data_IF_408864056790
#
_entry.id   IF_408864056790
#
_cell.length_a   1.000
_cell.length_b   1.000
_cell.length_c   1.000
_cell.angle_alpha   90.00
_cell.angle_beta   90.00
_cell.angle_gamma   90.00
#
_symmetry.space_group_name_H-M   'P 1'
#
loop_
_entity.id
_entity.type
_entity.pdbx_description
1 polymer ?
#
# COMPACT_ATOMS: atom_id res chain seq x y z
N UNK A 1 -16.85 -63.80 15.04
CA UNK A 1 -16.89 -62.95 15.71
C UNK A 1 -16.07 -61.57 15.93
N UNK A 2 -15.22 -61.89 16.14
CA UNK A 2 -13.93 -61.04 16.75
C UNK A 2 -13.36 -60.39 15.18
N UNK A 3 -13.08 -61.64 14.17
CA UNK A 3 -12.23 -61.14 13.23
C UNK A 3 -13.13 -59.97 12.46
N UNK A 4 -13.99 -60.14 12.26
CA UNK A 4 -14.79 -59.07 11.69
C UNK A 4 -15.08 -57.93 12.45
N UNK A 5 -14.96 -57.81 13.44
CA UNK A 5 -15.10 -56.34 14.58
C UNK A 5 -13.41 -55.95 14.41
N UNK A 6 -12.35 -56.62 14.14
CA UNK A 6 -11.48 -55.73 13.86
C UNK A 6 -10.82 -55.51 12.37
N UNK A 7 -11.51 -56.06 11.64
CA UNK A 7 -11.76 -55.13 10.28
C UNK A 7 -12.40 -54.33 9.87
N UNK A 8 -13.80 -54.06 10.56
CA UNK A 8 -14.42 -52.44 10.47
C UNK A 8 -13.81 -51.97 11.19
N UNK A 9 -12.92 -51.93 12.51
CA UNK A 9 -12.20 -51.35 13.15
C UNK A 9 -10.76 -50.16 12.42
N UNK A 10 -10.66 -51.57 11.10
CA UNK A 10 -9.07 -50.95 10.12
C UNK A 10 -9.86 -50.57 9.48
N UNK A 11 -11.44 -50.77 8.70
CA UNK A 11 -11.92 -49.76 7.64
C UNK A 11 -11.94 -48.41 8.29
N UNK A 12 -12.48 -48.36 9.47
CA UNK A 12 -12.62 -46.81 9.93
C UNK A 12 -11.87 -46.30 9.98
N UNK A 13 -10.44 -46.83 10.70
CA UNK A 13 -9.33 -46.04 10.88
C UNK A 13 -8.84 -45.73 9.42
N UNK A 14 -8.82 -46.35 8.46
CA UNK A 14 -8.55 -46.02 6.99
C UNK A 14 -9.00 -44.64 6.16
N UNK A 15 -10.34 -44.94 6.71
CA UNK A 15 -11.18 -43.61 6.03
C UNK A 15 -11.04 -42.22 6.87
N UNK A 16 -10.87 -42.65 8.24
CA UNK A 16 -10.49 -41.31 9.08
C UNK A 16 -9.25 -40.68 8.39
N UNK A 17 -8.23 -41.70 8.51
CA UNK A 17 -7.01 -41.13 7.85
C UNK A 17 -6.82 -40.18 6.54
N UNK A 18 -7.76 -40.51 5.13
CA UNK A 18 -7.78 -40.58 4.17
C UNK A 18 -9.13 -39.05 4.67
N UNK A 19 -9.67 -39.25 5.28
CA UNK A 19 -10.94 -37.76 5.81
C UNK A 19 -9.59 -36.52 6.65
N UNK A 20 -8.60 -37.38 7.12
CA UNK A 20 -8.19 -36.28 7.79
C UNK A 20 -7.17 -35.51 6.23
N UNK A 21 -6.19 -36.52 5.63
CA UNK A 21 -5.16 -35.73 4.50
C UNK A 21 -6.20 -35.18 3.46
N UNK A 22 -6.97 -35.67 3.45
CA UNK A 22 -8.04 -34.68 2.30
C UNK A 22 -8.30 -33.34 3.19
N UNK A 23 -8.79 -32.97 4.32
CA UNK A 23 -9.19 -32.04 4.80
C UNK A 23 -7.96 -31.29 5.00
N UNK A 24 -6.84 -31.92 5.43
CA UNK A 24 -5.03 -31.59 5.00
C UNK A 24 -5.24 -30.17 4.58
N UNK A 25 -5.09 -31.45 2.94
CA UNK A 25 -5.00 -31.06 1.66
C UNK A 25 -6.04 -29.71 1.20
N UNK A 26 -7.33 -29.48 1.30
CA UNK A 26 -8.35 -28.57 1.65
C UNK A 26 -7.98 -27.30 2.72
N UNK A 27 -7.80 -27.61 3.54
CA UNK A 27 -7.09 -26.19 4.34
C UNK A 27 -6.04 -25.93 3.79
N UNK A 28 -4.76 -26.34 3.52
CA UNK A 28 -3.47 -26.38 2.96
C UNK A 28 -3.85 -25.19 1.62
N UNK A 29 -4.66 -26.00 0.94
CA UNK A 29 -5.35 -25.27 -0.99
C UNK A 29 -6.17 -24.03 -0.09
N UNK A 30 -6.88 -23.98 0.57
CA UNK A 30 -7.45 -22.65 1.27
C UNK A 30 -6.52 -21.64 1.93
N UNK A 31 -5.66 -22.09 2.13
CA UNK A 31 -4.46 -20.72 2.95
C UNK A 31 -3.55 -20.66 2.44
N UNK A 32 -3.01 -21.38 0.91
CA UNK A 32 -1.70 -21.00 -0.15
C UNK A 32 -2.05 -19.61 -0.73
N UNK A 33 -3.29 -19.25 -1.11
CA UNK A 33 -3.92 -17.88 -1.89
C UNK A 33 -3.71 -16.89 -1.76
N UNK A 34 -2.37 -16.44 -1.99
CA UNK A 34 -2.19 -14.95 -1.33
C UNK A 34 -3.64 -14.16 -2.16
N UNK A 35 -4.50 -12.88 -1.49
CA UNK A 35 -5.29 -12.68 -1.90
C UNK A 35 -4.45 -11.83 -3.00
N UNK A 36 -5.21 -10.67 -3.91
CA UNK A 36 -4.89 -10.03 -5.21
C UNK A 36 -4.61 -8.64 -4.32
N UNK A 37 -3.86 -7.71 -4.64
CA UNK A 37 -3.40 -6.34 -4.09
C UNK A 37 -3.50 -5.36 -4.93
N UNK A 38 -4.40 -4.75 -4.86
CA UNK A 38 -4.62 -3.65 -5.75
C UNK A 38 -4.09 -2.07 -5.63
N UNK A 39 -3.31 -1.49 -5.94
CA UNK A 39 -2.59 -0.26 -5.49
C UNK A 39 -3.77 0.71 -6.46
N UNK A 40 -3.96 2.08 -5.81
CA UNK A 40 -4.91 2.65 -6.00
C UNK A 40 -3.98 3.85 -6.51
N UNK A 41 -4.01 4.60 -7.80
CA UNK A 41 -2.56 5.55 -8.43
C UNK A 41 -3.92 6.73 -8.68
N UNK A 42 -3.72 7.65 -8.33
CA UNK A 42 -4.38 8.86 -9.11
C UNK A 42 -2.94 9.72 -9.60
N UNK A 43 -2.74 10.04 -10.88
CA UNK A 43 -1.83 10.69 -11.63
C UNK A 43 -2.31 11.83 -12.62
N UNK A 44 -1.68 12.37 -13.29
CA UNK A 44 -1.74 13.32 -14.60
C UNK A 44 -1.60 14.59 -14.52
N UNK A 45 -1.26 15.27 -13.43
CA UNK A 45 -0.75 16.70 -13.37
C UNK A 45 -0.22 17.43 -14.26
N UNK A 46 1.28 16.74 -14.41
CA UNK A 46 1.91 17.78 -15.99
C UNK A 46 2.73 15.97 -16.10
N UNK A 47 3.50 16.48 -17.10
CA UNK A 47 4.59 15.48 -17.43
C UNK A 47 5.80 14.93 -16.61
N UNK A 48 6.03 15.93 -15.36
CA UNK A 48 7.02 15.43 -14.69
C UNK A 48 6.21 14.13 -13.73
N UNK A 49 4.79 14.43 -13.65
CA UNK A 49 3.92 13.71 -12.49
C UNK A 49 3.72 12.45 -13.47
N UNK A 50 3.66 12.40 -14.66
CA UNK A 50 3.77 10.98 -15.56
C UNK A 50 5.08 10.25 -15.81
N UNK A 51 6.18 10.82 -15.53
CA UNK A 51 7.42 10.29 -15.48
C UNK A 51 7.46 9.36 -13.93
N UNK A 52 7.09 9.99 -12.85
CA UNK A 52 7.07 9.74 -11.48
C UNK A 52 6.59 8.23 -11.07
N UNK A 53 5.31 8.58 -12.15
CA UNK A 53 3.83 7.57 -12.10
C UNK A 53 4.29 6.00 -12.96
N UNK A 54 4.89 6.43 -13.69
CA UNK A 54 6.13 4.93 -14.17
C UNK A 54 7.14 4.51 -13.55
N UNK A 55 8.01 5.06 -12.82
CA UNK A 55 8.68 4.82 -11.67
C UNK A 55 7.87 4.38 -10.71
N UNK A 56 6.92 4.97 -10.05
CA UNK A 56 5.92 4.19 -9.12
C UNK A 56 5.05 3.05 -9.25
N UNK A 57 4.71 2.89 -11.06
CA UNK A 57 4.45 1.28 -11.18
C UNK A 57 5.47 0.47 -11.24
N UNK A 58 6.61 0.71 -11.58
CA UNK A 58 8.24 -0.29 -11.59
C UNK A 58 8.06 -0.59 -9.56
N UNK A 59 7.89 0.34 -8.89
CA UNK A 59 8.36 0.16 -7.76
C UNK A 59 7.25 -0.76 -6.90
N UNK A 60 5.62 -0.73 -7.83
CA UNK A 60 4.97 -1.63 -7.39
C UNK A 60 4.63 -2.88 -7.59
N UNK A 61 5.16 -3.32 -9.23
CA UNK A 61 5.67 -4.69 -9.24
C UNK A 61 7.07 -5.31 -9.16
N UNK A 62 7.35 -4.45 -8.69
CA UNK A 62 9.14 -5.01 -7.62
C UNK A 62 8.82 -5.44 -6.33
N UNK A 63 7.94 -4.92 -5.85
CA UNK A 63 7.05 -5.60 -4.76
C UNK A 63 6.97 -7.03 -4.62
N UNK A 64 7.72 -7.59 -3.43
CA UNK A 64 8.49 -8.76 -3.12
C UNK A 64 6.89 -9.87 -2.34
N UNK A 65 5.70 -9.24 -2.65
CA UNK A 65 4.41 -9.52 -2.37
C UNK A 65 4.00 -10.89 -3.16
N UNK A 66 3.90 -12.16 -2.63
CA UNK A 66 3.90 -12.92 -3.47
C UNK A 66 2.10 -13.38 -4.16
N UNK A 67 1.10 -12.58 -3.66
CA UNK A 67 -0.11 -12.57 -3.78
C UNK A 67 0.06 -11.99 -5.67
N UNK A 68 -1.27 -12.00 -6.26
CA UNK A 68 -1.34 -11.51 -7.42
C UNK A 68 -1.41 -9.66 -7.25
N UNK A 69 -0.71 -9.05 -8.21
CA UNK A 69 -0.81 -7.57 -8.08
C UNK A 69 -1.22 -6.76 -8.90
N UNK A 70 -2.12 -6.22 -9.01
CA UNK A 70 -3.11 -5.08 -10.06
C UNK A 70 -2.76 -3.40 -9.62
N UNK A 71 -2.84 -2.93 -10.53
CA UNK A 71 -2.11 -1.61 -10.56
C UNK A 71 -3.37 -0.78 -11.32
N UNK A 72 -4.66 0.00 -10.50
CA UNK A 72 -5.61 1.01 -11.16
C UNK A 72 -4.93 2.12 -10.93
N UNK A 73 -4.79 2.69 -12.40
CA UNK A 73 -4.45 4.23 -12.67
C UNK A 73 -5.68 5.17 -12.92
N UNK A 74 -5.70 6.41 -12.04
CA UNK A 74 -6.74 7.21 -12.89
C UNK A 74 -5.70 8.63 -12.94
N UNK A 75 -6.27 8.91 -14.45
CA UNK A 75 -4.93 9.62 -14.74
C UNK A 75 -6.28 10.58 -15.75
N UNK A 76 -5.69 11.66 -15.24
CA UNK A 76 -6.08 13.23 -15.59
C UNK A 76 -5.44 14.06 -16.64
N UNK A 77 -4.48 13.15 -17.20
CA UNK A 77 -3.63 13.95 -18.30
C UNK A 77 -3.52 13.53 -19.72
N UNK A 78 -4.25 14.00 -20.85
CA UNK A 78 -4.16 13.61 -21.83
C UNK A 78 -3.34 12.81 -22.67
N UNK A 79 -1.74 12.31 -22.26
CA UNK A 79 -0.74 11.61 -22.13
C UNK A 79 -0.71 10.48 -21.18
N UNK A 80 -1.22 8.96 -21.54
CA UNK A 80 -1.08 8.10 -20.92
C UNK A 80 0.28 7.86 -19.72
N UNK A 81 -0.07 6.90 -19.07
CA UNK A 81 1.37 6.56 -18.36
C UNK A 81 2.00 5.60 -18.69
N UNK A 82 3.28 5.27 -19.19
CA UNK A 82 4.03 4.39 -20.20
C UNK A 82 3.74 3.22 -19.43
N UNK A 83 3.60 2.00 -19.64
CA UNK A 83 3.29 0.81 -18.94
C UNK A 83 4.79 -0.64 -19.54
N UNK A 84 5.70 -0.52 -19.10
CA UNK A 84 6.26 -1.83 -19.82
C UNK A 84 5.24 -2.91 -20.41
N UNK A 85 5.45 -3.73 -21.03
CA UNK A 85 4.39 -4.68 -21.57
C UNK A 85 4.15 -5.75 -21.38
N UNK A 86 5.15 -6.06 -20.18
CA UNK A 86 5.36 -7.05 -18.87
C UNK A 86 4.56 -7.01 -18.30
N UNK A 87 3.83 -5.99 -17.86
CA UNK A 87 3.20 -5.35 -17.31
C UNK A 87 1.61 -4.89 -17.11
N UNK A 88 1.34 -4.80 -18.58
CA UNK A 88 0.22 -4.39 -19.21
C UNK A 88 -1.13 -4.72 -18.61
N UNK A 89 -1.18 -6.34 -18.76
CA UNK A 89 -2.31 -7.15 -18.42
C UNK A 89 -2.47 -6.83 -16.82
N UNK A 90 -1.55 -6.33 -16.00
CA UNK A 90 -1.72 -6.28 -15.02
C UNK A 90 -2.68 -4.38 -14.68
N UNK A 91 -2.73 -3.91 -15.52
CA UNK A 91 -2.72 -2.19 -15.10
C UNK A 91 -3.88 -1.94 -15.84
N UNK A 92 -4.96 -1.59 -15.06
CA UNK A 92 -6.19 -0.83 -15.35
C UNK A 92 -5.74 0.39 -15.30
N UNK A 93 -6.21 1.32 -16.41
CA UNK A 93 -6.05 2.88 -16.63
C UNK A 93 -7.14 3.55 -17.27
N UNK A 94 -7.60 4.18 -16.49
CA UNK A 94 -8.93 5.39 -16.67
C UNK A 94 -8.45 6.39 -16.64
N UNK A 95 -8.69 7.04 -18.17
CA UNK A 95 -8.73 8.91 -18.21
C UNK A 95 -10.12 9.39 -17.73
N UNK A 96 -10.03 10.03 -16.40
CA UNK A 96 -10.82 11.40 -16.21
C UNK A 96 -10.91 12.73 -16.72
N UNK A 97 -11.83 13.68 -16.76
CA UNK A 97 -11.30 14.76 -16.81
C UNK A 97 -11.38 15.28 -15.26
N UNK A 98 -10.38 16.12 -15.19
CA UNK A 98 -10.15 16.44 -14.01
C UNK A 98 -10.72 17.83 -13.31
N UNK A 99 -11.14 18.66 -14.26
CA UNK A 99 -12.46 19.80 -13.98
C UNK A 99 -13.94 19.37 -13.49
N UNK A 100 -14.40 18.07 -14.22
CA UNK A 100 -15.54 17.35 -13.50
C UNK A 100 -15.26 16.23 -12.41
N UNK A 101 -14.23 16.16 -12.16
CA UNK A 101 -13.13 15.34 -10.39
C UNK A 101 -12.97 15.64 -9.67
N UNK A 102 -13.23 15.49 -8.64
CA UNK A 102 -12.48 15.80 -7.17
C UNK A 102 -11.38 14.54 -7.15
N UNK A 103 -10.22 14.70 -6.20
CA UNK A 103 -9.44 13.61 -5.97
C UNK A 103 -10.22 12.32 -5.66
N UNK A 104 -11.04 12.92 -4.15
CA UNK A 104 -11.78 12.13 -3.85
C UNK A 104 -12.83 10.80 -4.71
N UNK A 105 -13.39 11.63 -5.46
CA UNK A 105 -14.28 10.77 -6.64
C UNK A 105 -13.07 10.35 -7.44
N UNK A 106 -12.03 10.65 -7.65
CA UNK A 106 -11.17 9.70 -8.42
C UNK A 106 -10.63 8.35 -8.13
N UNK A 107 -10.72 8.67 -6.32
CA UNK A 107 -10.28 7.50 -5.85
C UNK A 107 -11.04 6.48 -5.42
N UNK A 108 -12.62 7.15 -5.41
CA UNK A 108 -13.94 6.11 -5.83
C UNK A 108 -14.03 5.50 -7.08
N UNK A 109 -13.63 6.08 -7.87
CA UNK A 109 -13.67 5.45 -9.56
C UNK A 109 -12.99 4.21 -9.17
N UNK A 110 -11.59 4.21 -8.81
CA UNK A 110 -10.70 3.21 -8.68
C UNK A 110 -11.22 2.15 -7.31
N UNK A 111 -11.55 2.62 -6.35
CA UNK A 111 -12.13 1.75 -5.26
C UNK A 111 -13.00 0.89 -5.39
N UNK A 112 -14.10 1.70 -6.98
CA UNK A 112 -15.38 0.60 -7.11
C UNK A 112 -14.50 -0.44 -7.91
N UNK A 113 -13.65 -1.00 -8.80
CA UNK A 113 -12.91 -1.46 -9.42
C UNK A 113 -12.08 -2.86 -8.52
N UNK A 114 -11.93 -1.96 -7.39
CA UNK A 114 -11.46 -3.49 -6.54
C UNK A 114 -12.57 -4.33 -5.66
N UNK A 115 -12.44 -5.41 -6.30
CA UNK A 115 -13.50 -6.84 -5.78
C UNK A 115 -13.18 -6.77 -4.02
N UNK A 116 -14.50 -7.29 -3.70
CA UNK A 116 -14.65 -7.30 -2.40
C UNK A 116 -13.39 -8.26 -1.63
N UNK A 117 -13.51 -8.14 -0.51
CA UNK A 117 -12.16 -9.02 0.43
C UNK A 117 -10.46 -9.08 -0.16
N UNK A 118 -10.83 -8.37 -1.37
CA UNK A 118 -9.54 -7.89 -1.77
C UNK A 118 -8.54 -7.22 -1.08
N UNK A 119 -7.38 -6.81 -1.18
CA UNK A 119 -6.59 -6.34 -0.77
C UNK A 119 -6.25 -4.86 -1.55
N UNK A 120 -6.54 -3.99 -0.57
CA UNK A 120 -5.90 -2.49 -1.58
C UNK A 120 -4.56 -1.57 -0.89
N UNK A 121 -4.67 -0.72 -1.48
CA UNK A 121 -3.59 0.37 -0.78
C UNK A 121 -3.72 1.68 -1.56
N UNK A 122 -3.52 2.53 -1.18
CA UNK A 122 -3.69 4.02 -2.21
C UNK A 122 -1.57 4.18 -2.59
N UNK A 123 -1.39 3.99 -3.96
CA UNK A 123 -0.19 4.21 -4.44
C UNK A 123 -0.03 5.07 -4.76
N UNK A 124 0.65 6.16 -4.33
CA UNK A 124 0.60 7.44 -5.16
C UNK A 124 1.57 7.94 -5.70
N UNK A 125 2.07 8.28 -7.05
CA UNK A 125 2.79 8.52 -7.96
C UNK A 125 3.86 8.75 -7.95
N UNK A 126 4.50 9.43 -7.23
CA UNK A 126 5.33 9.93 -6.66
C UNK A 126 6.24 10.09 -4.95
N UNK A 127 5.83 8.58 -4.32
CA UNK A 127 6.46 8.22 -3.39
C UNK A 127 6.99 6.74 -4.15
N UNK A 128 7.95 6.52 -3.10
CA UNK A 128 9.10 5.47 -2.77
C UNK A 128 8.25 4.73 -1.94
N UNK A 129 7.93 3.24 -2.26
CA UNK A 129 7.80 1.85 -1.17
C UNK A 129 8.89 1.16 -1.30
N UNK A 130 9.40 0.71 0.06
CA UNK A 130 10.84 -0.43 0.11
C UNK A 130 10.10 -1.88 -0.65
N UNK A 131 10.97 -2.97 -1.23
CA UNK A 131 10.47 -3.74 -1.93
C UNK A 131 9.71 -4.75 -0.79
N UNK A 132 9.80 -4.85 0.22
CA UNK A 132 9.03 -5.66 1.39
C UNK A 132 8.40 -4.74 2.17
N UNK A 133 7.53 -3.96 1.51
CA UNK A 133 6.30 -2.79 1.79
C UNK A 133 4.87 -3.83 2.20
N UNK A 134 4.50 -4.50 0.86
CA UNK A 134 3.71 -4.89 0.96
C UNK A 134 3.37 -6.44 1.45
N UNK A 135 4.75 -7.01 1.33
CA UNK A 135 4.52 -8.68 2.23
C UNK A 135 5.03 -8.26 4.09
N UNK A 136 5.29 -7.13 4.01
CA UNK A 136 5.33 -6.97 5.46
C UNK A 136 3.53 -6.25 6.15
N UNK A 137 3.22 -5.88 5.50
CA UNK A 137 2.33 -5.16 6.15
C UNK A 137 0.76 -6.42 5.91
N UNK A 138 0.89 -7.28 4.97
CA UNK A 138 0.04 -8.70 4.79
C UNK A 138 0.69 -9.46 5.52
N UNK A 139 1.71 -9.64 6.22
CA UNK A 139 2.11 -10.46 7.35
C UNK A 139 1.33 -10.01 8.43
N UNK A 140 1.58 -9.16 8.85
CA UNK A 140 0.81 -8.43 10.31
C UNK A 140 -0.45 -8.59 9.68
N UNK A 141 -0.77 -8.11 8.98
CA UNK A 141 -2.62 -8.50 8.81
C UNK A 141 -2.69 -9.78 9.00
N UNK A 142 -2.62 -10.71 8.46
CA UNK A 142 -2.64 -12.27 9.08
C UNK A 142 -2.30 -12.88 10.34
N UNK A 143 -1.36 -12.80 10.70
CA UNK A 143 -1.01 -12.51 12.22
C UNK A 143 -2.07 -12.05 13.25
N UNK A 144 -2.12 -10.42 12.83
CA UNK A 144 -2.77 -9.98 14.18
C UNK A 144 -4.51 -10.09 13.66
N UNK A 145 -4.50 -10.70 12.50
CA UNK A 145 -6.23 -10.98 12.04
C UNK A 145 -7.19 -9.47 12.07
N UNK A 146 -6.57 -8.77 11.47
CA UNK A 146 -7.11 -7.12 11.20
C UNK A 146 -7.06 -7.45 9.94
N UNK A 147 -8.07 -6.17 9.55
CA UNK A 147 -8.10 -5.50 7.95
C UNK A 147 -7.88 -4.64 7.63
N UNK A 148 -7.10 -4.49 8.66
CA UNK A 148 -5.84 -2.68 7.86
C UNK A 148 -4.70 -3.09 8.52
N UNK A 149 -3.68 -2.36 8.18
CA UNK A 149 -2.21 -2.27 8.74
C UNK A 149 -1.84 -0.86 8.54
N UNK A 150 -0.94 -0.56 9.37
CA UNK A 150 -0.51 0.94 8.68
C UNK A 150 1.06 0.77 9.90
N UNK A 151 2.08 1.75 9.83
CA UNK A 151 2.97 1.88 10.32
C UNK A 151 3.49 3.44 10.94
N UNK A 152 4.08 3.51 12.00
CA UNK A 152 4.97 4.42 12.69
C UNK A 152 5.43 5.71 12.26
N UNK A 153 6.56 5.11 11.02
CA UNK A 153 7.51 6.03 10.80
C UNK A 153 7.36 6.44 9.09
N UNK A 154 7.68 7.33 8.73
CA UNK A 154 8.01 8.01 7.53
C UNK A 154 8.70 8.53 6.95
N UNK A 155 9.78 8.94 6.05
CA UNK A 155 10.89 9.56 5.77
C UNK A 155 9.77 10.71 4.44
N UNK A 156 10.39 11.70 4.66
CA UNK A 156 10.38 13.00 3.45
C UNK A 156 11.54 13.16 2.82
N UNK A 157 11.44 13.62 1.84
CA UNK A 157 12.31 13.92 0.94
C UNK A 157 12.45 14.69 0.22
N UNK A 158 13.05 15.59 0.66
CA UNK A 158 12.84 17.03 -0.57
C UNK A 158 14.05 16.90 -1.83
N UNK A 159 13.38 17.29 -2.62
CA UNK A 159 13.71 16.64 -4.61
C UNK A 159 14.84 18.23 -4.50
N UNK A 160 14.44 18.96 -4.03
CA UNK A 160 15.27 20.60 -4.81
C UNK A 160 16.45 20.33 -3.58
N UNK A 161 16.40 20.68 -2.60
CA UNK A 161 16.94 20.88 -1.42
C UNK A 161 17.88 19.49 -0.80
N UNK A 162 17.58 18.71 -0.97
CA UNK A 162 17.97 17.42 -0.71
C UNK A 162 18.01 16.60 1.24
N UNK A 163 17.25 17.79 1.53
CA UNK A 163 16.72 17.61 2.94
C UNK A 163 16.14 16.54 3.26
N UNK A 164 16.05 15.86 4.05
CA UNK A 164 15.47 14.46 4.85
C UNK A 164 14.92 14.88 6.07
N UNK A 165 13.80 14.51 6.18
CA UNK A 165 12.72 14.76 7.46
C UNK A 165 12.59 12.98 7.75
N UNK A 166 12.30 12.84 9.11
CA UNK A 166 11.40 11.41 9.39
C UNK A 166 10.46 12.29 10.32
N UNK A 167 8.96 11.51 10.11
CA UNK A 167 7.66 11.83 11.17
C UNK A 167 7.28 10.14 11.57
N UNK A 168 7.42 10.24 13.03
CA UNK A 168 6.77 9.32 14.38
C UNK A 168 5.68 9.57 14.28
N UNK A 169 4.73 8.99 13.99
CA UNK A 169 3.27 8.52 14.97
C UNK A 169 2.59 7.46 15.36
N UNK A 170 2.75 7.29 16.61
CA UNK A 170 2.37 6.27 17.19
C UNK A 170 0.73 5.68 17.20
N UNK A 171 -0.29 6.20 16.49
CA UNK A 171 -1.15 5.94 16.36
C UNK A 171 -1.06 5.71 14.96
N UNK A 172 0.05 5.46 13.67
CA UNK A 172 0.29 4.92 12.37
C UNK A 172 -0.38 5.81 11.24
N UNK A 173 0.37 5.98 10.79
CA UNK A 173 -0.25 7.08 9.40
C UNK A 173 -1.58 6.65 8.64
N UNK A 174 -2.08 7.72 8.06
CA UNK A 174 -3.61 6.81 7.14
C UNK A 174 -3.00 6.95 5.96
N UNK A 175 -3.89 6.60 4.96
CA UNK A 175 -3.96 7.00 3.61
C UNK A 175 -3.06 5.89 2.87
N UNK A 176 -1.93 6.80 2.07
CA UNK A 176 -1.02 6.36 1.42
C UNK A 176 0.47 5.22 2.17
N UNK A 177 -0.59 5.11 3.72
CA UNK A 177 0.87 4.52 4.60
C UNK A 177 -0.24 2.81 5.34
N UNK A 178 -1.32 2.73 4.46
CA UNK A 178 -2.04 1.71 4.77
C UNK A 178 -2.44 0.53 3.54
N UNK A 179 -2.21 -0.80 4.16
CA UNK A 179 -2.81 -1.80 3.40
C UNK A 179 -4.12 -2.05 4.08
N UNK A 180 -5.38 -2.10 3.06
CA UNK A 180 -6.66 -2.17 3.73
C UNK A 180 -6.82 -3.40 2.78
N UNK A 181 -7.98 -4.59 3.45
CA UNK A 181 -9.16 -5.55 3.18
C UNK A 181 -10.06 -4.36 2.69
N UNK A 182 -10.78 -4.56 1.20
CA UNK A 182 -11.80 -3.97 0.84
C UNK A 182 -13.34 -4.63 1.71
N UNK A 183 -13.60 -3.06 1.94
CA UNK A 183 -15.00 -3.28 2.80
C UNK A 183 -16.16 -2.43 1.91
N UNK A 184 -17.59 -3.28 1.82
CA UNK A 184 -18.25 -2.35 1.92
C UNK A 184 -18.27 -1.26 2.83
N UNK A 185 -18.87 0.07 2.24
CA UNK A 185 -19.59 1.42 3.28
C UNK A 185 -18.57 2.32 2.89
N UNK A 186 -16.39 2.09 3.08
CA UNK A 186 -16.05 2.78 2.64
C UNK A 186 -16.15 4.08 1.53
N UNK A 187 -16.10 5.35 1.75
CA UNK A 187 -15.69 6.18 0.24
C UNK A 187 -15.34 7.25 0.85
N UNK A 188 -14.07 7.50 -0.20
CA UNK A 188 -13.52 9.07 0.26
C UNK A 188 -14.49 10.38 -0.35
N UNK A 189 -14.24 10.99 0.60
CA UNK A 189 -15.16 12.76 0.71
C UNK A 189 -15.22 12.92 -0.96
N UNK A 190 -15.80 13.54 -1.41
CA UNK A 190 -15.93 13.95 -2.91
C UNK A 190 -15.27 15.83 -2.34
N UNK A 191 -13.74 15.12 -2.25
CA UNK A 191 -12.82 16.69 -2.28
C UNK A 191 -11.95 16.66 -2.90
N UNK A 192 -11.11 17.64 -3.00
CA UNK A 192 -9.68 17.86 -3.23
C UNK A 192 -8.43 17.71 -2.26
N UNK A 193 -8.96 17.66 -0.85
CA UNK A 193 -8.02 17.85 0.28
C UNK A 193 -8.76 16.85 1.50
N UNK A 194 -8.00 16.19 2.08
CA UNK A 194 -8.55 15.26 3.30
C UNK A 194 -9.66 14.60 2.98
N UNK A 195 -10.18 13.89 1.54
CA UNK A 195 -10.72 13.00 1.39
C UNK A 195 -10.89 11.46 1.86
N UNK A 196 -9.62 11.81 2.60
CA UNK A 196 -8.79 10.57 3.26
C UNK A 196 -9.25 10.32 4.43
N UNK A 197 -9.78 11.43 5.27
CA UNK A 197 -9.66 11.46 6.49
C UNK A 197 -10.03 10.69 7.29
N UNK A 198 -11.57 9.99 6.84
CA UNK A 198 -12.09 9.10 7.72
C UNK A 198 -11.25 7.46 7.42
N UNK A 199 -10.61 7.07 6.26
CA UNK A 199 -9.93 6.13 6.25
C UNK A 199 -9.60 5.59 7.28
N UNK A 200 -8.89 5.95 7.69
CA UNK A 200 -8.14 5.54 9.42
C UNK A 200 -9.15 5.12 10.68
N UNK A 201 -10.30 5.92 10.65
CA UNK A 201 -11.28 5.87 11.51
C UNK A 201 -12.50 5.10 11.19
N UNK A 202 -12.13 4.37 9.99
CA UNK A 202 -13.51 3.47 9.31
C UNK A 202 -12.76 1.48 9.60
N UNK A 203 -11.38 1.73 9.82
CA UNK A 203 -10.92 0.40 10.29
C UNK A 203 -10.35 -0.06 11.99
N UNK A 204 -10.84 1.44 12.68
CA UNK A 204 -10.13 1.11 13.78
C UNK A 204 -10.49 0.37 14.95
N UNK A 205 -11.29 -0.45 14.69
CA UNK A 205 -11.64 -1.81 15.78
C UNK A 205 -10.79 -2.51 15.16
N UNK A 206 -10.01 -2.71 13.97
CA UNK A 206 -9.74 -3.50 12.62
C UNK A 206 -8.74 -3.20 12.04
N UNK A 207 -7.63 -2.32 13.03
CA UNK A 207 -6.31 -1.62 12.37
C UNK A 207 -4.95 -2.43 13.45
N UNK A 208 -4.09 -2.26 12.95
CA UNK A 208 -2.59 -2.84 13.66
C UNK A 208 -1.98 -1.38 12.68
N UNK A 209 -0.95 -1.24 13.85
CA UNK A 209 0.13 -0.37 13.68
C UNK A 209 1.36 -0.64 13.84
N UNK A 210 1.93 -0.83 12.86
CA UNK A 210 3.64 -1.49 12.71
C UNK A 210 4.44 -0.73 13.10
N UNK A 211 5.03 -0.75 14.49
CA UNK A 211 6.84 -0.29 14.66
C UNK A 211 7.79 -0.51 13.27
N UNK A 212 7.72 0.45 12.73
CA UNK A 212 8.95 0.20 11.27
C UNK A 212 10.34 1.39 12.19
N UNK A 213 10.60 1.63 13.43
CA UNK A 213 11.19 2.51 13.46
C UNK A 213 12.72 2.51 12.80
N UNK A 214 13.32 1.28 13.00
CA UNK A 214 14.12 0.97 12.59
C UNK A 214 14.79 0.54 10.75
N UNK A 215 13.51 0.61 9.82
CA UNK A 215 13.12 0.08 8.34
C UNK A 215 12.80 1.70 8.03
N UNK A 216 13.33 2.02 6.80
CA UNK A 216 13.03 2.65 5.81
C UNK A 216 11.76 1.86 4.26
N UNK A 217 10.79 2.04 5.06
CA UNK A 217 9.58 1.32 4.61
C UNK A 217 9.07 2.27 3.43
N UNK A 218 8.57 3.59 3.75
CA UNK A 218 7.92 4.43 2.71
C UNK A 218 8.95 5.93 3.10
N UNK A 219 8.89 6.32 2.05
CA UNK A 219 9.57 7.63 1.70
C UNK A 219 8.61 8.70 0.73
N UNK A 220 7.92 10.07 1.05
CA UNK A 220 7.21 10.47 0.19
C UNK A 220 7.82 11.79 0.16
N UNK A 221 8.10 11.92 -1.98
CA UNK A 221 8.70 12.86 -2.16
C UNK A 221 8.12 14.40 -2.10
N UNK A 222 9.06 15.34 -1.88
CA UNK A 222 8.34 16.60 -1.83
C UNK A 222 8.97 17.51 -2.84
N UNK A 223 7.75 17.96 -3.45
CA UNK A 223 8.41 19.12 -4.53
C UNK A 223 7.13 19.94 -5.09
N UNK A 224 7.64 20.96 -5.55
CA UNK A 224 6.55 21.88 -5.81
C UNK A 224 5.01 21.45 -6.19
N UNK A 225 5.11 20.21 -6.98
CA UNK A 225 3.52 20.05 -7.49
C UNK A 225 3.31 18.73 -6.41
N UNK A 226 3.32 18.86 -5.63
CA UNK A 226 2.58 18.21 -4.51
C UNK A 226 1.31 19.02 -4.07
N UNK A 227 0.64 17.91 -3.80
CA UNK A 227 -1.14 18.68 -3.55
C UNK A 227 -1.41 19.13 -1.97
N UNK A 228 -0.82 18.42 -1.18
CA UNK A 228 -0.66 18.60 0.14
C UNK A 228 0.51 20.03 1.02
N UNK A 229 -0.88 20.82 1.42
CA UNK A 229 -0.58 21.78 1.73
C UNK A 229 1.06 22.22 2.94
N UNK A 230 1.42 20.62 3.30
CA UNK A 230 2.34 21.13 3.82
C UNK A 230 3.83 21.20 3.39
N UNK A 231 3.40 20.96 2.15
CA UNK A 231 5.15 21.71 1.27
C UNK A 231 4.97 22.79 1.26
N UNK A 232 3.82 24.24 1.74
CA UNK A 232 4.13 25.26 1.75
C UNK A 232 4.66 25.13 2.76
N UNK A 233 4.94 24.95 4.01
CA UNK A 233 5.36 25.12 5.52
C UNK A 233 6.86 25.51 4.82
N UNK A 234 7.85 25.08 3.67
CA UNK A 234 9.05 24.63 3.32
C UNK A 234 10.23 26.04 3.70
N UNK A 235 9.15 27.17 4.08
CA UNK A 235 10.42 28.19 4.69
C UNK A 235 10.51 28.39 5.82
N UNK A 236 9.96 27.36 7.02
CA UNK A 236 10.20 27.40 8.21
C UNK A 236 10.57 26.39 8.54
N UNK A 237 10.98 25.37 8.49
CA UNK A 237 10.81 23.73 8.96
C UNK A 237 12.18 24.18 10.33
N UNK A 238 12.74 25.53 10.44
CA UNK A 238 13.41 25.39 12.02
C UNK A 238 12.88 25.38 12.64
N UNK A 239 11.38 25.71 13.14
CA UNK A 239 10.25 26.01 13.87
C UNK A 239 9.48 25.23 14.20
N UNK A 240 9.30 23.79 13.69
CA UNK A 240 8.42 23.33 13.48
C UNK A 240 9.39 21.77 14.89
N UNK A 241 9.87 22.74 15.79
CA UNK A 241 10.37 21.93 17.10
C UNK A 241 9.27 20.83 17.66
N UNK A 242 9.99 19.40 17.92
CA UNK A 242 9.24 19.02 19.01
C UNK A 242 7.72 18.10 19.35
N UNK A 243 6.81 19.80 18.85
CA UNK A 243 5.51 19.63 19.25
C UNK A 243 4.84 18.54 18.22
N UNK A 244 5.26 18.37 16.83
CA UNK A 244 4.22 17.27 15.53
C UNK A 244 5.02 15.94 16.02
N UNK A 245 6.00 15.32 16.56
CA UNK A 245 6.48 14.22 16.11
C UNK A 245 7.90 14.08 15.38
N UNK A 246 8.33 15.03 15.12
CA UNK A 246 9.58 14.93 14.12
C UNK A 246 10.84 14.93 14.74
N UNK A 247 11.53 13.67 14.09
CA UNK A 247 13.08 13.38 14.76
C UNK A 247 13.72 13.91 14.09
N UNK A 248 15.41 14.37 14.91
CA UNK A 248 16.20 14.28 13.63
C UNK A 248 16.88 13.57 13.31
N UNK A 249 16.81 13.24 11.99
CA UNK A 249 17.02 12.00 11.47
C UNK A 249 18.75 11.91 11.42
N UNK A 250 19.60 11.28 11.42
CA UNK A 250 21.04 11.04 11.79
C UNK A 250 21.54 10.68 10.24
N UNK A 251 23.18 11.23 10.34
CA UNK A 251 23.72 11.52 8.69
C UNK A 251 23.50 10.40 8.08
N UNK A 252 23.54 8.86 8.95
CA UNK A 252 23.50 7.88 8.21
C UNK A 252 21.83 7.68 7.77
N UNK A 253 21.07 7.80 8.27
CA UNK A 253 19.46 7.74 7.44
C UNK A 253 19.18 8.62 6.28
N UNK A 254 20.07 10.20 6.94
CA UNK A 254 19.86 10.65 5.30
C UNK A 254 20.42 10.32 4.39
N UNK A 255 22.09 9.71 4.35
CA UNK A 255 22.51 9.27 3.26
C UNK A 255 21.88 8.14 2.95
N UNK A 256 21.62 7.33 3.54
CA UNK A 256 20.19 5.81 3.13
C UNK A 256 19.24 6.79 2.08
N UNK A 257 18.37 7.56 2.72
CA UNK A 257 17.01 8.06 2.34
C UNK A 257 17.76 8.39 0.69
N UNK A 258 19.04 9.19 0.80
CA UNK A 258 19.45 9.37 -0.76
C UNK A 258 19.76 8.77 -1.67
N UNK A 259 20.53 7.72 -1.38
CA UNK A 259 21.11 6.96 -1.91
C UNK A 259 19.90 5.95 -2.65
N UNK A 260 18.53 5.26 -1.66
CA UNK A 260 17.39 4.85 -2.22
C UNK A 260 16.63 5.77 -3.03
N UNK A 261 16.65 7.12 -3.06
CA UNK A 261 15.94 8.09 -4.31
C UNK A 261 16.50 7.94 -5.15
N UNK A 262 18.27 8.45 -5.66
CA UNK A 262 18.90 8.22 -6.45
C UNK A 262 18.69 6.67 -6.94
N UNK A 263 18.66 5.81 -6.58
CA UNK A 263 18.56 4.41 -7.09
C UNK A 263 17.19 4.32 -7.89
N UNK A 264 15.97 4.78 -6.89
CA UNK A 264 14.48 4.97 -7.17
C UNK A 264 14.51 5.85 -8.59
N UNK A 265 15.26 6.90 -8.74
CA UNK A 265 15.16 7.86 -10.22
C UNK A 265 15.84 7.41 -11.46
N UNK A 266 16.98 6.53 -11.04
CA UNK A 266 17.26 5.70 -12.12
C UNK A 266 16.68 4.50 -12.76
N UNK A 267 16.09 3.93 -12.41
CA UNK A 267 14.64 3.50 -13.18
C UNK A 267 13.85 3.52 -13.82
#
# INVERSE_FOLDING_TARGET
MHFLFLVMLVALFLILAQWWLISGMLYEKRHSVFPTCYGIMITGKDDMRLKYAQLSTLNFFDQDYKGHKCLIIINHNDKRVIIPSVYQHLVIQIHVNRTTHTLGAMRNIALDLVPDDALWTSWDDDDYRSKWYLSTLYKYMESKRVDAVTFTDRYEYNINSGLVWKFCMKSGFGYACMLCKKKEGFWYHNVDTFEDRDLKRFYDSSIFVYDNTDKVMYIRLVHENNTSMFVHRTKSYSDLSEANGEYLVSDKEKELVKNIMIAFEKN
#
